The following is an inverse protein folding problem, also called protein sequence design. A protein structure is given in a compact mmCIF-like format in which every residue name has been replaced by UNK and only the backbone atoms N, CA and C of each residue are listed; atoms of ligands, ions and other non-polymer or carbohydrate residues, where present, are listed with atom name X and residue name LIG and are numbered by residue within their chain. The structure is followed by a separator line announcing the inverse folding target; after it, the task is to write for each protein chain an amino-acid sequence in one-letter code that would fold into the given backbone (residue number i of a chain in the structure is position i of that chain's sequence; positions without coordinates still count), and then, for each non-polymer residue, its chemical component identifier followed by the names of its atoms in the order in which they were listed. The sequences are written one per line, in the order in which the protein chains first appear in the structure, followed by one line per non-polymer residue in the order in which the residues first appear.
data_IF_354352111065
#
_entry.id   IF_354352111065
#
_cell.length_a   1.000
_cell.length_b   1.000
_cell.length_c   1.000
_cell.angle_alpha   90.00
_cell.angle_beta   90.00
_cell.angle_gamma   90.00
#
_symmetry.space_group_name_H-M   'P 1'
#
loop_
_entity.id
_entity.type
_entity.pdbx_description
1 polymer ?
#
# COMPACT_ATOMS: atom_id res chain seq x y z
N UNK A 1 6.02 26.78 73.29
CA UNK A 1 6.85 25.71 73.76
C UNK A 1 6.60 24.16 72.79
N UNK A 2 7.92 23.98 72.21
CA UNK A 2 7.76 22.93 70.96
C UNK A 2 7.12 21.33 71.46
N UNK A 3 6.60 20.87 70.13
CA UNK A 3 6.76 19.51 70.46
C UNK A 3 5.14 18.54 69.79
N UNK A 4 5.34 18.65 68.01
CA UNK A 4 5.88 17.41 67.37
C UNK A 4 5.35 16.23 68.09
N UNK A 5 4.27 16.05 67.03
CA UNK A 5 4.23 14.29 66.58
C UNK A 5 3.06 13.96 65.92
N UNK A 6 3.05 13.07 64.99
CA UNK A 6 3.48 11.90 64.46
C UNK A 6 2.33 11.06 63.46
N UNK A 7 3.02 11.05 62.12
CA UNK A 7 2.93 10.09 61.28
C UNK A 7 1.53 9.42 60.29
N UNK A 8 1.50 9.14 59.26
CA UNK A 8 0.48 8.08 58.26
C UNK A 8 -0.61 8.83 58.07
N UNK A 9 -1.07 8.47 56.86
CA UNK A 9 -0.93 7.46 55.78
C UNK A 9 -0.61 8.00 54.06
N UNK A 10 -0.06 7.29 53.83
CA UNK A 10 0.32 7.44 51.98
C UNK A 10 -1.35 6.88 51.28
N UNK A 11 -1.62 7.79 50.40
CA UNK A 11 -2.00 6.99 49.47
C UNK A 11 -3.18 8.82 48.33
N UNK A 12 -1.99 9.25 47.27
CA UNK A 12 -2.58 9.88 46.54
C UNK A 12 -1.77 9.97 45.22
N UNK A 13 -0.67 8.55 45.06
CA UNK A 13 -0.35 8.50 43.77
C UNK A 13 -1.08 8.30 42.97
N UNK A 14 -1.82 8.69 42.40
CA UNK A 14 -2.41 8.96 41.21
C UNK A 14 -1.98 10.08 40.05
N UNK A 15 -0.77 9.36 39.62
CA UNK A 15 -0.08 9.79 38.35
C UNK A 15 -1.37 9.99 37.56
N UNK A 16 -2.11 10.72 36.84
CA UNK A 16 -3.06 11.05 36.13
C UNK A 16 -2.45 10.63 34.75
N UNK A 17 -2.84 9.27 34.38
CA UNK A 17 -1.98 9.03 32.87
C UNK A 17 -3.33 9.45 31.84
N UNK A 18 -2.89 11.01 31.93
CA UNK A 18 -3.34 11.50 30.46
C UNK A 18 -2.97 10.43 29.74
N UNK A 19 -3.87 9.49 29.18
CA UNK A 19 -3.78 8.61 27.77
C UNK A 19 -4.06 10.28 26.96
N UNK A 20 -3.23 10.84 26.16
CA UNK A 20 -3.26 11.38 24.78
C UNK A 20 -3.69 10.10 24.22
N UNK A 21 -5.20 9.83 23.92
CA UNK A 21 -5.73 9.40 22.88
C UNK A 21 -5.55 11.00 22.38
N UNK A 22 -5.13 11.33 21.24
CA UNK A 22 -4.74 11.76 20.14
C UNK A 22 -5.89 11.55 19.43
N UNK A 23 -7.27 12.79 19.97
CA UNK A 23 -8.23 12.47 19.06
C UNK A 23 -8.19 13.65 18.26
N UNK A 24 -7.78 13.06 17.09
CA UNK A 24 -7.44 13.83 15.57
C UNK A 24 -9.03 13.84 15.77
N UNK A 25 -9.35 15.16 15.40
CA UNK A 25 -10.44 15.61 15.32
C UNK A 25 -10.25 15.73 13.50
N UNK A 26 -10.70 14.96 12.70
CA UNK A 26 -11.07 15.23 10.99
C UNK A 26 -12.30 15.95 10.88
N UNK A 27 -11.92 16.81 10.60
CA UNK A 27 -13.13 17.34 9.49
C UNK A 27 -13.69 16.39 8.96
N UNK A 28 -15.33 15.81 9.35
CA UNK A 28 -16.42 14.94 8.58
C UNK A 28 -16.43 15.61 7.04
N UNK A 29 -15.82 15.01 6.42
CA UNK A 29 -15.75 15.55 5.04
C UNK A 29 -15.59 14.59 4.17
N UNK A 30 -16.16 13.38 4.16
CA UNK A 30 -15.67 12.05 3.33
C UNK A 30 -14.59 11.34 3.32
N UNK A 31 -14.65 9.96 3.29
CA UNK A 31 -13.75 8.73 3.05
C UNK A 31 -13.63 8.78 1.76
N UNK A 32 -12.52 9.53 0.97
CA UNK A 32 -11.93 10.03 -0.12
C UNK A 32 -10.97 8.62 -1.01
N UNK A 33 -12.55 8.16 -1.37
CA UNK A 33 -11.81 6.87 -2.51
C UNK A 33 -10.73 7.87 -3.46
N UNK A 34 -9.71 7.11 -3.39
CA UNK A 34 -8.76 7.68 -4.99
C UNK A 34 -7.76 6.68 -5.50
N UNK A 35 -7.86 6.72 -7.01
CA UNK A 35 -7.14 5.80 -8.32
C UNK A 35 -5.96 6.46 -8.39
N UNK A 36 -4.66 6.18 -8.22
CA UNK A 36 -2.81 6.56 -8.56
C UNK A 36 -2.80 5.51 -10.01
N UNK A 37 -2.53 5.80 -10.92
CA UNK A 37 -1.76 4.82 -12.13
C UNK A 37 -0.07 5.51 -12.16
N UNK A 38 0.07 4.37 -12.23
CA UNK A 38 1.72 4.36 -12.60
C UNK A 38 2.28 3.84 -13.99
N UNK A 39 2.52 4.51 -14.91
CA UNK A 39 2.22 4.32 -16.34
C UNK A 39 4.19 3.98 -16.35
N UNK A 40 4.15 3.20 -17.37
CA UNK A 40 5.86 2.64 -17.88
C UNK A 40 6.99 2.53 -17.04
N UNK A 41 5.94 2.10 -15.75
CA UNK A 41 7.33 1.52 -14.52
C UNK A 41 7.78 0.59 -15.05
N UNK A 42 9.69 0.69 -14.35
CA UNK A 42 10.27 -0.23 -14.38
C UNK A 42 10.77 -0.98 -13.30
N UNK A 43 10.36 -2.21 -12.62
CA UNK A 43 11.08 -2.25 -10.92
C UNK A 43 12.61 -2.61 -11.13
N UNK A 44 13.60 -1.68 -11.47
CA UNK A 44 14.59 -1.12 -11.39
C UNK A 44 15.29 -1.42 -10.11
N UNK A 45 14.73 -1.56 -9.03
CA UNK A 45 15.83 -1.86 -7.22
C UNK A 45 15.55 -3.33 -7.14
N UNK A 46 16.66 -3.41 -7.15
CA UNK A 46 17.18 -5.05 -6.63
C UNK A 46 17.49 -4.81 -5.08
N UNK A 47 16.40 -5.67 -4.61
CA UNK A 47 15.92 -6.22 -3.31
C UNK A 47 17.00 -7.37 -2.73
N UNK A 48 17.08 -8.35 -3.84
CA UNK A 48 18.11 -9.72 -3.93
C UNK A 48 18.73 -10.39 -4.96
N UNK A 49 18.61 -11.25 -4.87
CA UNK A 49 19.04 -12.58 -6.01
C UNK A 49 17.77 -12.71 -7.08
N UNK A 50 16.80 -12.68 -5.99
CA UNK A 50 14.90 -13.34 -6.80
C UNK A 50 14.00 -12.23 -6.99
N UNK A 51 14.37 -10.62 -6.06
CA UNK A 51 13.44 -9.89 -6.13
C UNK A 51 13.87 -8.23 -6.38
N UNK A 52 13.34 -7.66 -7.35
CA UNK A 52 13.53 -6.92 -7.65
C UNK A 52 11.99 -5.72 -7.20
N UNK A 53 12.07 -4.71 -7.32
CA UNK A 53 11.03 -3.42 -6.64
C UNK A 53 11.28 -2.40 -7.24
N UNK A 54 9.97 -1.69 -7.28
CA UNK A 54 9.83 -0.14 -7.24
C UNK A 54 8.48 0.46 -6.01
N UNK A 55 9.18 1.63 -5.64
CA UNK A 55 8.11 2.31 -4.34
C UNK A 55 8.09 3.54 -4.75
N UNK A 56 6.65 3.82 -4.71
CA UNK A 56 5.83 5.36 -4.94
C UNK A 56 5.66 6.00 -3.39
N UNK A 57 5.82 7.33 -3.08
CA UNK A 57 5.17 8.13 -2.45
C UNK A 57 3.94 8.67 -2.50
N UNK A 58 2.99 8.82 -1.44
CA UNK A 58 1.57 9.27 -1.65
C UNK A 58 2.06 10.98 -1.28
N UNK A 59 1.12 11.53 -2.54
CA UNK A 59 1.03 12.95 -2.17
C UNK A 59 1.10 13.37 -1.20
N UNK A 60 -0.07 12.71 -0.63
CA UNK A 60 -0.89 13.22 0.54
C UNK A 60 -0.71 11.99 1.83
N UNK A 61 -0.37 12.10 2.91
CA UNK A 61 -0.53 10.87 3.67
C UNK A 61 -2.16 9.85 3.10
N UNK A 62 -1.66 8.80 3.68
CA UNK A 62 -3.34 8.07 3.56
C UNK A 62 -3.78 8.73 5.42
N UNK A 63 -4.63 8.03 5.47
CA UNK A 63 -5.63 7.71 6.89
C UNK A 63 -5.74 6.20 7.27
N UNK A 64 -4.92 6.26 8.46
CA UNK A 64 -4.37 4.65 8.97
C UNK A 64 -5.66 3.78 9.05
N UNK A 65 -6.86 3.76 8.89
CA UNK A 65 -7.74 3.18 8.23
C UNK A 65 -7.94 2.74 7.01
N UNK A 66 -7.05 3.56 6.48
CA UNK A 66 -7.27 3.13 4.76
C UNK A 66 -6.67 1.98 4.37
N UNK A 67 -6.99 1.02 3.06
CA UNK A 67 -6.04 -0.22 2.50
C UNK A 67 -5.61 0.64 1.70
N UNK A 68 -5.19 -0.22 0.53
CA UNK A 68 -4.46 -0.34 -0.93
C UNK A 68 -4.54 -1.82 -1.76
N UNK A 69 -5.20 -1.31 -2.54
CA UNK A 69 -5.27 -2.49 -3.65
C UNK A 69 -4.59 -1.98 -4.74
N UNK A 70 -3.66 -3.05 -5.24
CA UNK A 70 -2.73 -2.49 -6.80
C UNK A 70 -3.15 -3.42 -7.50
N UNK A 71 -3.22 -2.71 -8.95
CA UNK A 71 -3.79 -3.81 -10.03
C UNK A 71 -2.23 -3.43 -10.90
N UNK A 72 -2.01 -4.69 -11.99
CA UNK A 72 -1.24 -4.62 -12.76
C UNK A 72 -2.19 -4.93 -13.94
N UNK A 73 -1.57 -3.80 -15.02
CA UNK A 73 -2.10 -3.51 -16.83
C UNK A 73 -1.86 -5.45 -17.29
N UNK A 74 -2.11 -5.66 -18.07
CA UNK A 74 -1.99 -7.15 -18.93
C UNK A 74 -1.69 -6.54 -20.11
N UNK A 75 -2.18 -5.81 -20.68
CA UNK A 75 -2.31 -5.30 -22.24
C UNK A 75 -3.98 -5.34 -22.51
N UNK A 76 -4.34 -5.85 -21.72
CA UNK A 76 -6.17 -5.64 -21.97
C UNK A 76 -7.52 -5.67 -21.06
N UNK A 77 -6.31 -6.37 -19.71
CA UNK A 77 -7.57 -6.17 -18.50
C UNK A 77 -6.56 -5.61 -17.23
N UNK A 78 -7.03 -5.39 -15.96
CA UNK A 78 -6.69 -4.99 -15.05
C UNK A 78 -6.57 -6.61 -14.30
N UNK A 79 -5.18 -7.05 -13.61
CA UNK A 79 -5.37 -7.89 -12.69
C UNK A 79 -4.76 -7.02 -11.12
N UNK A 80 -5.47 -8.32 -10.37
CA UNK A 80 -5.07 -7.93 -8.67
C UNK A 80 -4.09 -8.13 -8.52
N UNK A 81 -3.59 -7.50 -7.86
CA UNK A 81 -1.74 -8.70 -7.32
C UNK A 81 -2.17 -8.61 -5.55
N UNK A 82 -2.10 -9.67 -4.76
CA UNK A 82 -0.45 -10.55 -5.58
C UNK A 82 -1.00 -11.74 -6.42
N UNK A 83 -0.03 -12.29 -7.33
CA UNK A 83 -0.50 -12.93 -8.22
C UNK A 83 0.94 -13.69 -9.12
N UNK A 84 0.48 -15.02 -9.66
CA UNK A 84 1.55 -15.71 -9.81
C UNK A 84 1.48 -16.14 -11.44
N UNK A 85 2.79 -16.37 -11.91
CA UNK A 85 2.98 -16.53 -14.05
C UNK A 85 3.84 -17.62 -13.88
N UNK A 86 3.50 -18.72 -14.73
CA UNK A 86 4.75 -19.90 -15.19
C UNK A 86 4.87 -19.39 -16.44
N UNK A 87 6.25 -19.57 -16.64
CA UNK A 87 7.11 -18.98 -17.47
C UNK A 87 7.51 -20.23 -18.05
N UNK A 88 7.60 -21.28 -17.73
CA UNK A 88 7.64 -22.84 -18.55
C UNK A 88 8.45 -23.89 -17.32
N UNK A 89 7.99 -25.17 -17.26
CA UNK A 89 8.95 -26.45 -16.64
C UNK A 89 8.42 -25.76 -15.06
N UNK A 90 9.89 -25.43 -14.05
CA UNK A 90 8.94 -25.58 -12.69
C UNK A 90 9.51 -23.51 -12.75
N UNK A 91 9.90 -22.67 -13.83
CA UNK A 91 10.17 -21.58 -13.42
C UNK A 91 8.59 -20.97 -13.17
N UNK A 92 8.71 -19.57 -12.23
CA UNK A 92 7.63 -18.84 -11.90
C UNK A 92 8.04 -17.60 -11.26
N UNK A 93 7.18 -16.54 -12.26
CA UNK A 93 7.33 -15.07 -11.45
C UNK A 93 6.27 -14.96 -10.69
N UNK A 94 6.00 -13.84 -9.61
CA UNK A 94 5.12 -13.44 -8.98
C UNK A 94 4.98 -11.84 -8.33
N UNK A 95 4.05 -11.19 -8.19
CA UNK A 95 4.05 -9.38 -8.25
C UNK A 95 3.20 -9.92 -6.46
N UNK A 96 3.89 -8.95 -5.76
CA UNK A 96 3.38 -8.76 -4.64
C UNK A 96 3.76 -7.07 -4.38
N UNK A 97 2.90 -6.91 -3.49
CA UNK A 97 2.93 -5.48 -2.86
C UNK A 97 3.29 -5.29 -1.40
N UNK A 98 3.13 -4.09 -0.95
CA UNK A 98 3.36 -3.59 0.44
C UNK A 98 2.97 -2.19 0.48
N UNK A 99 2.12 -1.79 1.86
CA UNK A 99 2.45 -0.46 1.61
C UNK A 99 2.23 0.86 3.37
N UNK A 100 2.44 1.58 3.29
CA UNK A 100 2.47 2.58 4.14
C UNK A 100 1.35 3.39 4.12
N UNK A 101 1.09 4.41 5.32
CA UNK A 101 0.81 5.89 5.24
C UNK A 101 1.12 6.67 4.09
N UNK A 102 2.36 6.10 3.47
CA UNK A 102 3.46 7.28 2.58
C UNK A 102 3.73 6.25 1.47
N UNK A 103 3.54 5.22 1.19
CA UNK A 103 3.82 4.79 0.12
C UNK A 103 3.26 3.58 -0.09
N UNK A 104 4.05 3.34 -1.73
CA UNK A 104 3.10 1.60 -2.16
C UNK A 104 4.57 1.16 -2.89
N UNK A 105 5.03 -0.30 -2.55
CA UNK A 105 5.80 -0.56 -2.84
C UNK A 105 5.37 -2.09 -3.87
N UNK A 106 5.44 -2.02 -4.89
CA UNK A 106 5.52 -3.50 -5.50
C UNK A 106 7.13 -4.21 -5.70
N UNK A 107 6.54 -5.03 -6.09
CA UNK A 107 7.60 -6.46 -5.75
C UNK A 107 7.63 -7.06 -7.13
N UNK A 108 8.48 -7.43 -7.94
CA UNK A 108 8.60 -8.61 -8.77
C UNK A 108 9.47 -9.47 -8.26
N UNK A 109 9.80 -10.69 -7.80
CA UNK A 109 9.90 -11.78 -7.55
C UNK A 109 9.89 -13.44 -8.41
N UNK A 110 11.09 -14.00 -8.71
CA UNK A 110 11.30 -15.03 -9.75
C UNK A 110 11.47 -16.00 -8.47
N UNK A 111 11.04 -17.62 -8.26
CA UNK A 111 11.86 -18.60 -7.89
C UNK A 111 13.36 -19.22 -8.37
N UNK A 112 14.00 -18.24 -9.07
CA UNK A 112 15.54 -17.99 -9.70
C UNK A 112 15.90 -16.81 -10.18
N UNK A 113 17.25 -16.79 -9.71
CA UNK A 113 17.96 -15.53 -9.90
C UNK A 113 17.11 -14.04 -11.31
N UNK A 114 17.41 -13.06 -10.80
CA UNK A 114 16.56 -12.31 -11.66
C UNK A 114 17.39 -12.17 -12.84
N UNK A 115 18.55 -12.24 -12.62
CA UNK A 115 19.29 -12.16 -14.13
C UNK A 115 19.30 -12.72 -15.09
N UNK A 116 18.91 -13.99 -14.90
CA UNK A 116 18.73 -15.12 -15.55
C UNK A 116 17.35 -15.17 -16.39
N UNK A 117 16.61 -13.99 -16.15
CA UNK A 117 15.61 -13.38 -16.91
C UNK A 117 15.91 -13.41 -18.39
N UNK A 118 15.11 -14.42 -19.66
CA UNK A 118 15.54 -14.10 -20.99
C UNK A 118 14.95 -12.63 -21.27
N UNK A 119 15.77 -12.00 -22.34
CA UNK A 119 15.49 -10.19 -22.64
C UNK A 119 13.45 -10.52 -22.90
N UNK A 120 12.99 -11.26 -23.23
CA UNK A 120 11.61 -11.35 -23.81
C UNK A 120 11.00 -11.30 -22.32
N UNK A 121 11.40 -12.12 -21.39
CA UNK A 121 10.56 -12.20 -19.85
C UNK A 121 10.46 -10.84 -19.18
N UNK A 122 11.90 -9.97 -19.29
CA UNK A 122 12.05 -9.00 -18.60
C UNK A 122 11.42 -7.76 -19.29
N UNK A 123 11.50 -7.86 -20.54
CA UNK A 123 10.24 -7.25 -21.13
C UNK A 123 9.45 -7.27 -20.93
N UNK A 124 8.60 -8.31 -20.73
CA UNK A 124 7.18 -8.86 -20.26
C UNK A 124 6.95 -8.09 -18.85
N UNK A 125 7.52 -8.65 -17.69
CA UNK A 125 7.44 -8.65 -16.65
C UNK A 125 7.95 -7.64 -15.42
N UNK A 126 9.41 -6.90 -16.53
CA UNK A 126 10.02 -5.73 -15.24
C UNK A 126 10.12 -4.15 -16.01
N UNK A 127 10.21 -4.52 -17.24
CA UNK A 127 10.15 -3.25 -18.07
C UNK A 127 8.52 -2.53 -18.29
N UNK A 128 8.72 -1.60 -18.12
CA UNK A 128 7.51 -0.59 -18.69
C UNK A 128 6.26 -1.44 -18.13
N UNK A 129 6.33 -1.67 -16.81
CA UNK A 129 4.26 -2.04 -16.11
C UNK A 129 3.84 -1.44 -16.24
N UNK A 130 2.49 -1.25 -16.27
CA UNK A 130 1.66 -0.58 -15.91
C UNK A 130 0.37 -0.68 -14.38
N UNK A 131 0.65 0.22 -13.15
CA UNK A 131 -0.15 -0.19 -12.07
C UNK A 131 -1.27 0.42 -11.82
N UNK A 132 -2.14 0.41 -11.41
CA UNK A 132 -2.77 0.95 -10.40
C UNK A 132 -3.19 0.71 -9.15
N UNK A 133 -3.15 1.71 -8.21
CA UNK A 133 -3.06 2.01 -7.18
C UNK A 133 -4.34 2.42 -6.32
N UNK A 134 -5.41 1.40 -5.95
CA UNK A 134 -6.91 2.20 -5.02
C UNK A 134 -6.62 2.30 -4.29
N UNK A 135 -7.12 3.45 -3.39
CA UNK A 135 -7.35 3.61 -2.05
C UNK A 135 -8.67 3.53 -1.57
N UNK A 136 -8.84 2.34 -0.98
CA UNK A 136 -9.96 2.01 0.06
C UNK A 136 -10.22 2.32 0.95
N UNK A 137 -10.97 3.42 1.01
CA UNK A 137 -11.30 4.21 2.57
C UNK A 137 -11.55 2.81 3.87
N UNK A 138 -10.92 3.69 5.28
CA UNK A 138 -11.28 1.79 6.23
C UNK A 138 -13.32 1.84 6.58
N UNK A 139 -13.52 2.93 6.58
CA UNK A 139 -15.01 3.21 6.52
C UNK A 139 -15.83 1.97 5.59
N UNK A 140 -15.18 1.72 4.39
CA UNK A 140 -16.01 1.14 3.75
C UNK A 140 -16.67 0.02 3.78
N UNK A 141 -17.98 0.05 3.89
CA UNK A 141 -18.64 -1.42 4.37
C UNK A 141 -19.43 -2.55 3.16
N UNK A 142 -19.19 -1.54 2.06
CA UNK A 142 -19.66 -2.78 1.03
C UNK A 142 -19.20 -4.11 0.64
N UNK A 143 -19.72 -5.09 0.44
CA UNK A 143 -18.93 -6.54 0.05
C UNK A 143 -18.69 -6.18 -1.20
N UNK A 144 -17.88 -6.44 -1.95
CA UNK A 144 -17.95 -6.80 -3.31
C UNK A 144 -16.38 -7.39 -3.19
N UNK A 145 -16.11 -7.66 -4.91
CA UNK A 145 -15.12 -8.80 -5.36
C UNK A 145 -14.13 -7.54 -6.04
N UNK A 146 -13.51 -7.55 -4.78
CA UNK A 146 -12.13 -6.63 -5.21
C UNK A 146 -11.01 -7.01 -6.33
N UNK A 147 -11.15 -8.31 -7.05
CA UNK A 147 -11.03 -9.09 -8.36
C UNK A 147 -11.08 -8.37 -9.25
N UNK A 148 -12.30 -7.92 -9.52
CA UNK A 148 -12.65 -7.12 -10.45
C UNK A 148 -12.50 -5.61 -10.65
N UNK A 149 -11.15 -5.06 -11.14
CA UNK A 149 -10.85 -3.37 -10.97
C UNK A 149 -12.36 -2.77 -11.62
N UNK A 150 -13.12 -2.79 -12.48
CA UNK A 150 -14.23 -2.34 -13.01
C UNK A 150 -15.26 -1.89 -12.14
N UNK A 151 -15.71 -2.92 -11.14
CA UNK A 151 -16.60 -3.08 -9.94
C UNK A 151 -16.09 -2.56 -9.39
N UNK A 152 -14.90 -2.50 -8.77
CA UNK A 152 -14.20 -1.67 -7.45
C UNK A 152 -14.09 -0.36 -7.73
N UNK A 153 -13.60 0.05 -9.10
CA UNK A 153 -14.13 1.44 -9.20
C UNK A 153 -15.41 1.97 -9.54
N UNK A 154 -16.29 1.59 -9.76
CA UNK A 154 -17.79 1.89 -9.56
C UNK A 154 -18.41 1.68 -8.06
N UNK A 155 -18.07 0.49 -7.54
CA UNK A 155 -18.48 0.85 -6.19
C UNK A 155 -17.88 2.02 -5.09
N UNK A 156 -16.90 2.51 -5.50
CA UNK A 156 -16.03 3.29 -5.02
C UNK A 156 -16.34 4.84 -5.47
N UNK A 157 -17.18 5.04 -6.62
CA UNK A 157 -17.85 6.36 -6.79
C UNK A 157 -16.33 6.97 -7.71
N UNK A 158 -15.70 6.25 -8.19
CA UNK A 158 -14.59 6.66 -9.27
C UNK A 158 -14.38 6.70 -10.65
N UNK A 159 -15.26 6.28 -11.47
CA UNK A 159 -15.48 6.19 -12.85
C UNK A 159 -15.45 7.44 -14.03
N UNK A 160 -15.82 8.08 -13.11
CA UNK A 160 -15.31 10.01 -13.68
C UNK A 160 -14.02 10.68 -13.07
N UNK A 161 -13.39 10.09 -12.27
CA UNK A 161 -12.65 10.90 -11.30
C UNK A 161 -11.09 10.95 -12.17
N UNK A 162 -10.75 11.65 -12.27
CA UNK A 162 -9.28 11.87 -12.88
C UNK A 162 -8.47 11.09 -12.79
N UNK A 163 -7.99 10.26 -13.00
CA UNK A 163 -6.69 9.41 -12.50
C UNK A 163 -5.32 10.10 -12.42
N UNK A 164 -5.14 10.14 -10.97
CA UNK A 164 -3.79 10.45 -10.31
C UNK A 164 -2.32 9.62 -11.11
N UNK A 165 -1.22 10.33 -10.79
CA UNK A 165 0.24 10.10 -10.95
C UNK A 165 1.07 9.66 -9.62
N UNK A 166 1.57 8.97 -9.06
CA UNK A 166 2.58 9.17 -8.06
C UNK A 166 3.78 9.33 -8.83
N UNK A 167 4.76 10.02 -7.96
CA UNK A 167 5.97 9.67 -8.08
C UNK A 167 6.99 8.57 -7.31
N UNK A 168 7.53 8.57 -8.34
CA UNK A 168 8.90 7.23 -8.02
C UNK A 168 9.65 7.98 -7.02
N UNK A 169 9.79 6.94 -6.41
CA UNK A 169 10.74 7.42 -4.92
C UNK A 169 12.23 6.92 -5.02
N UNK A 170 13.17 8.05 -5.96
CA UNK A 170 14.49 8.24 -5.80
C UNK A 170 15.19 8.07 -4.64
N UNK A 171 16.00 6.91 -4.81
CA UNK A 171 17.10 6.81 -3.60
C UNK A 171 17.82 7.60 -3.54
#
# INVERSE_FOLDING_TARGET
MKKIALLVFMLAGFATLQSCTIDEYYEDNGTYSQVFELPNETLSKQEDAYTLSATWDFTTPLYDSDNVLVYRWQGNSWTLIPVSYPLGGSDMVKYDYDFTRYDVKVYFSANFPVNELSDAEYNEFVYRQTFRVVVVPGGFQQKMNYSDYNATIKALGLENTPVKTLQLKKK
#
